data_IF_925104827168
#
_entry.id   IF_925104827168
#
_cell.length_a   1.000
_cell.length_b   1.000
_cell.length_c   1.000
_cell.angle_alpha   90.00
_cell.angle_beta   90.00
_cell.angle_gamma   90.00
#
_symmetry.space_group_name_H-M   'P 1'
#
loop_
_entity.id
_entity.type
_entity.pdbx_description
1 polymer ?
#
# COMPACT_ATOMS: atom_id res chain seq x y z
N UNK A 1 -27.04 6.26 -3.59
CA UNK A 1 -26.96 5.68 -4.44
C UNK A 1 -25.30 5.59 -5.09
N UNK A 2 -24.87 4.70 -5.13
CA UNK A 2 -23.45 4.09 -5.53
C UNK A 2 -23.35 4.03 -7.03
N UNK A 3 -22.33 4.93 -7.34
CA UNK A 3 -21.96 4.15 -9.18
C UNK A 3 -21.01 3.23 -9.11
N UNK A 4 -20.80 1.94 -9.25
CA UNK A 4 -19.55 0.81 -9.09
C UNK A 4 -19.12 0.51 -10.39
N UNK A 5 -17.96 1.31 -10.63
CA UNK A 5 -17.25 0.91 -12.29
C UNK A 5 -16.57 -0.09 -12.12
N UNK A 6 -17.37 -1.37 -12.79
CA UNK A 6 -17.40 -2.63 -12.58
C UNK A 6 -15.56 -3.30 -13.57
N UNK A 7 -14.98 -4.20 -13.34
CA UNK A 7 -14.28 -4.85 -14.85
C UNK A 7 -13.05 -3.70 -15.31
N UNK A 8 -12.20 -2.43 -14.09
CA UNK A 8 -11.84 -2.08 -14.86
C UNK A 8 -10.37 -3.19 -15.49
N UNK A 9 -10.03 -3.59 -16.50
CA UNK A 9 -9.17 -4.39 -17.08
C UNK A 9 -7.81 -3.63 -17.89
N UNK A 10 -7.23 -3.15 -17.12
CA UNK A 10 -6.34 -1.86 -17.16
C UNK A 10 -4.80 -2.30 -18.47
N UNK A 11 -4.49 -3.59 -17.72
CA UNK A 11 -3.32 -4.30 -18.71
C UNK A 11 -3.98 -5.98 -19.15
N UNK A 12 -3.16 -5.46 -20.93
CA UNK A 12 -4.06 -6.15 -21.89
C UNK A 12 -2.83 -7.13 -22.36
N UNK A 13 -2.66 -8.39 -22.44
CA UNK A 13 -1.77 -9.10 -23.14
C UNK A 13 -2.60 -9.75 -24.37
N UNK A 14 -4.08 -9.06 -24.60
CA UNK A 14 -4.91 -9.71 -25.83
C UNK A 14 -4.87 -8.60 -26.76
N UNK A 15 -4.59 -8.83 -27.76
CA UNK A 15 -4.14 -7.88 -29.50
C UNK A 15 -5.38 -7.60 -29.74
N UNK A 16 -7.00 -8.14 -29.69
CA UNK A 16 -8.10 -7.72 -29.76
C UNK A 16 -8.67 -6.84 -28.98
N UNK A 17 -8.28 -5.21 -29.82
CA UNK A 17 -8.56 -3.97 -29.01
C UNK A 17 -9.91 -3.86 -28.73
N UNK A 18 -10.83 -4.61 -29.20
CA UNK A 18 -12.28 -4.62 -29.30
C UNK A 18 -13.40 -5.64 -28.15
N UNK A 19 -11.91 -6.31 -27.53
CA UNK A 19 -12.37 -7.38 -26.38
C UNK A 19 -12.59 -6.68 -24.95
N UNK A 20 -11.32 -5.47 -25.10
CA UNK A 20 -11.41 -4.93 -23.77
C UNK A 20 -12.60 -4.74 -23.03
N UNK A 21 -13.38 -5.23 -22.34
CA UNK A 21 -14.41 -4.69 -21.56
C UNK A 21 -13.97 -2.89 -21.08
N UNK A 22 -14.98 -2.88 -21.68
CA UNK A 22 -15.01 -0.78 -21.11
C UNK A 22 -15.66 -0.82 -19.55
N UNK A 23 -15.15 -0.03 -18.69
CA UNK A 23 -15.16 0.04 -17.63
C UNK A 23 -16.91 0.81 -17.95
N UNK A 24 -17.54 -0.13 -17.20
CA UNK A 24 -19.05 -0.39 -17.21
C UNK A 24 -19.49 0.18 -15.69
N UNK A 25 -20.14 1.72 -15.86
CA UNK A 25 -20.69 1.80 -14.70
C UNK A 25 -21.49 1.24 -14.81
N UNK A 26 -21.90 0.60 -13.48
CA UNK A 26 -23.37 -0.48 -12.71
C UNK A 26 -23.78 0.21 -11.58
N UNK A 27 -25.00 1.10 -11.73
CA UNK A 27 -25.70 1.54 -10.54
C UNK A 27 -25.84 0.21 -9.28
N UNK A 28 -24.73 0.56 -8.39
CA UNK A 28 -24.75 -0.92 -7.28
C UNK A 28 -25.70 -0.57 -6.13
N UNK A 29 -26.78 -1.62 -6.18
CA UNK A 29 -27.45 -1.43 -4.88
C UNK A 29 -26.99 -2.12 -3.49
N UNK A 30 -25.88 -2.79 -3.56
CA UNK A 30 -25.22 -3.74 -3.02
C UNK A 30 -24.44 -3.80 -1.99
N UNK A 31 -23.61 -2.34 -2.18
CA UNK A 31 -22.35 -2.12 -1.31
C UNK A 31 -22.80 -1.84 0.30
N UNK A 32 -22.57 -2.50 1.03
CA UNK A 32 -22.57 -2.49 2.64
C UNK A 32 -21.34 -1.96 3.28
N UNK A 33 -21.02 -0.51 3.91
CA UNK A 33 -19.62 -1.12 4.66
C UNK A 33 -19.94 -1.15 6.41
N UNK A 34 -18.75 -2.06 6.70
CA UNK A 34 -18.69 -2.38 7.88
C UNK A 34 -17.58 -1.39 8.41
N UNK A 35 -17.53 -1.15 9.81
CA UNK A 35 -16.67 -0.14 10.56
C UNK A 35 -15.74 -1.14 11.37
N UNK A 36 -15.41 -1.96 11.38
CA UNK A 36 -14.63 -3.06 11.72
C UNK A 36 -13.16 -3.24 11.53
N UNK A 37 -12.90 -1.68 12.08
CA UNK A 37 -11.27 -1.56 11.64
C UNK A 37 -10.65 -2.76 12.89
N UNK A 38 -10.87 -3.79 12.76
CA UNK A 38 -9.77 -5.01 13.86
C UNK A 38 -8.96 -5.78 13.34
N UNK A 39 -9.44 -6.22 12.25
CA UNK A 39 -9.12 -6.96 11.34
C UNK A 39 -7.67 -7.16 10.82
N UNK A 40 -7.06 -5.91 9.63
CA UNK A 40 -6.56 -5.59 9.18
C UNK A 40 -5.57 -5.03 8.78
N UNK A 41 -4.97 -4.47 10.01
CA UNK A 41 -3.45 -4.09 10.73
C UNK A 41 -2.64 -3.34 9.16
N UNK A 42 -3.67 -1.86 10.03
CA UNK A 42 -2.77 -0.39 8.63
C UNK A 42 -2.76 0.94 9.17
N UNK A 43 -2.51 1.89 8.74
CA UNK A 43 -2.02 2.90 9.19
C UNK A 43 -3.29 3.87 8.38
N UNK A 44 -3.98 2.92 7.17
CA UNK A 44 -5.21 4.02 6.19
C UNK A 44 -6.59 3.73 6.86
N UNK A 45 -7.03 4.69 6.90
CA UNK A 45 -8.50 4.64 7.19
C UNK A 45 -9.62 3.54 5.85
N UNK A 46 -8.85 2.65 5.85
CA UNK A 46 -9.49 1.26 5.19
C UNK A 46 -11.18 0.76 5.99
N UNK A 47 -11.96 0.46 5.49
CA UNK A 47 -13.43 0.03 5.81
C UNK A 47 -13.76 -1.82 4.98
N UNK A 48 -14.29 -2.11 6.06
CA UNK A 48 -14.74 -4.12 5.22
C UNK A 48 -16.21 -3.33 4.57
N UNK A 49 -15.63 -3.68 2.97
CA UNK A 49 -17.25 -3.61 2.19
C UNK A 49 -17.98 -4.98 1.80
N UNK A 50 -19.54 -4.98 1.93
CA UNK A 50 -19.81 -6.26 1.33
C UNK A 50 -20.16 -5.90 -0.29
N UNK A 51 -19.25 -6.31 -1.42
CA UNK A 51 -20.38 -6.46 -2.75
C UNK A 51 -20.29 -7.31 -3.28
N UNK A 52 -21.31 -7.74 -3.57
CA UNK A 52 -21.96 -9.19 -4.75
C UNK A 52 -22.03 -10.22 -3.70
N UNK A 53 -22.04 -9.67 -2.15
CA UNK A 53 -22.10 -10.83 -1.20
C UNK A 53 -20.71 -11.05 -0.94
N UNK A 54 -20.01 -10.95 -1.35
CA UNK A 54 -18.38 -11.17 -0.86
C UNK A 54 -17.46 -9.97 -0.14
N UNK A 55 -16.79 -9.73 1.02
CA UNK A 55 -16.25 -9.28 1.43
C UNK A 55 -15.13 -8.34 0.99
N UNK A 56 -14.76 -7.26 1.04
CA UNK A 56 -13.85 -6.49 0.40
C UNK A 56 -13.25 -5.65 1.39
N UNK A 57 -11.85 -5.31 1.12
CA UNK A 57 -11.27 -4.40 1.70
C UNK A 57 -11.03 -3.19 0.68
N UNK A 58 -11.39 -1.80 1.57
CA UNK A 58 -12.05 -0.59 0.94
C UNK A 58 -11.39 0.33 1.11
N UNK A 59 -10.37 1.26 0.12
CA UNK A 59 -9.11 2.48 0.36
C UNK A 59 -9.92 3.42 -0.08
N UNK A 60 -9.43 4.87 0.65
CA UNK A 60 -9.81 6.57 0.11
C UNK A 60 -9.15 7.23 -0.69
N UNK A 61 -7.40 6.50 -0.57
CA UNK A 61 -6.68 7.04 -1.19
C UNK A 61 -5.88 7.78 0.00
N UNK A 62 -4.60 8.22 -0.08
CA UNK A 62 -3.39 8.45 0.76
C UNK A 62 -3.36 10.12 1.62
N UNK A 63 -3.92 11.04 0.80
CA UNK A 63 -4.51 12.43 1.21
C UNK A 63 -5.52 12.28 2.08
N UNK A 64 -6.35 11.49 1.87
CA UNK A 64 -7.84 11.51 2.76
C UNK A 64 -7.63 10.44 3.95
N UNK A 65 -6.67 9.40 3.69
CA UNK A 65 -5.97 8.76 4.89
C UNK A 65 -4.97 9.69 5.64
N UNK A 66 -4.31 10.43 5.18
CA UNK A 66 -3.28 11.50 5.97
C UNK A 66 -3.89 12.07 7.21
N UNK A 67 -5.06 12.68 5.87
CA UNK A 67 -5.67 13.69 6.70
C UNK A 67 -6.58 13.34 7.81
N UNK A 68 -6.78 12.50 8.08
CA UNK A 68 -7.66 11.25 8.95
C UNK A 68 -6.60 10.72 10.13
N UNK A 69 -5.45 10.56 10.19
CA UNK A 69 -4.10 10.40 10.93
C UNK A 69 -3.79 11.53 11.33
N UNK A 70 -3.68 13.10 10.71
CA UNK A 70 -3.44 14.53 11.03
C UNK A 70 -4.17 14.73 12.45
N UNK A 71 -5.65 14.16 11.78
CA UNK A 71 -6.99 14.73 12.94
C UNK A 71 -6.94 13.80 14.19
N UNK A 72 -6.30 12.51 14.35
CA UNK A 72 -5.77 11.63 15.40
C UNK A 72 -4.72 12.29 16.13
N UNK A 73 -3.41 12.49 15.03
CA UNK A 73 -2.56 13.17 16.23
C UNK A 73 -2.65 14.24 16.46
N UNK A 74 -3.53 15.43 16.13
CA UNK A 74 -4.04 16.72 16.81
C UNK A 74 -4.74 16.31 18.18
N UNK A 75 -5.53 15.43 17.76
CA UNK A 75 -6.14 14.71 19.41
C UNK A 75 -5.58 14.28 20.45
N UNK A 76 -4.19 13.27 19.79
CA UNK A 76 -3.29 13.04 21.04
C UNK A 76 -2.34 14.13 21.16
N UNK A 77 -2.27 14.93 21.00
CA UNK A 77 -1.18 16.78 21.17
C UNK A 77 -0.08 16.51 20.77
N UNK A 78 -0.08 15.71 19.26
CA UNK A 78 1.20 15.15 18.23
C UNK A 78 0.84 15.89 17.24
N UNK A 79 0.49 17.28 17.12
CA UNK A 79 0.65 18.61 16.62
C UNK A 79 1.97 18.67 15.71
N UNK A 80 3.36 18.08 16.02
CA UNK A 80 4.11 18.05 14.73
C UNK A 80 3.74 17.05 13.92
N UNK A 81 3.56 15.82 14.49
CA UNK A 81 3.44 14.73 13.77
C UNK A 81 1.88 14.58 12.79
N UNK A 82 1.24 15.78 13.01
CA UNK A 82 0.01 16.20 12.61
C UNK A 82 0.52 16.69 11.24
N UNK A 83 1.38 17.83 11.44
CA UNK A 83 2.02 19.04 10.75
C UNK A 83 2.75 17.70 9.30
N UNK A 84 3.55 16.92 9.67
CA UNK A 84 4.16 16.34 9.24
C UNK A 84 3.69 15.54 8.02
N UNK A 85 2.42 14.61 8.25
CA UNK A 85 1.55 13.90 7.60
C UNK A 85 0.87 15.00 6.55
N UNK A 86 0.39 16.34 6.88
CA UNK A 86 0.38 17.29 5.81
C UNK A 86 1.07 17.80 5.06
N UNK A 87 2.36 17.60 5.84
CA UNK A 87 3.59 17.51 4.71
C UNK A 87 3.70 16.89 3.88
N UNK A 88 3.76 15.50 3.67
CA UNK A 88 3.84 14.22 2.97
C UNK A 88 2.32 14.41 1.66
N UNK A 89 1.22 15.19 2.28
CA UNK A 89 0.62 15.23 0.94
C UNK A 89 0.88 16.37 0.22
N UNK A 90 1.23 17.33 0.45
CA UNK A 90 1.95 18.32 -0.23
C UNK A 90 2.95 17.62 -1.00
N UNK A 91 4.16 16.93 -0.64
CA UNK A 91 5.21 16.98 -1.19
C UNK A 91 4.90 15.46 -2.46
N UNK A 92 4.24 14.57 -2.15
CA UNK A 92 3.24 13.76 -2.77
C UNK A 92 3.05 14.49 -3.68
N UNK A 93 1.84 15.48 -3.92
CA UNK A 93 1.23 16.14 -4.96
C UNK A 93 2.10 17.08 -5.93
N UNK A 94 2.96 17.54 -4.87
CA UNK A 94 4.17 18.37 -5.71
C UNK A 94 5.29 17.60 -6.95
N UNK A 95 5.39 16.09 -6.19
CA UNK A 95 6.25 15.44 -6.86
C UNK A 95 5.41 14.66 -8.20
N UNK A 96 4.23 14.68 -7.66
CA UNK A 96 3.36 13.56 -9.03
C UNK A 96 2.78 15.10 -10.52
N UNK A 97 3.10 16.25 -9.39
CA UNK A 97 2.91 17.25 -10.76
C UNK A 97 4.16 17.63 -11.36
N UNK A 98 5.12 17.48 -10.58
CA UNK A 98 6.50 17.47 -10.91
C UNK A 98 6.68 19.16 -10.78
N UNK A 99 6.09 19.89 -10.38
CA UNK A 99 6.14 21.50 -9.80
C UNK A 99 7.33 21.30 -8.57
N UNK A 100 7.93 22.59 -8.90
CA UNK A 100 9.01 23.08 -7.86
C UNK A 100 9.27 22.33 -6.42
N UNK A 101 9.70 21.71 -5.72
CA UNK A 101 9.60 21.49 -4.27
C UNK A 101 9.41 23.07 -3.30
N UNK A 102 9.65 23.74 -4.09
CA UNK A 102 9.74 25.21 -3.51
C UNK A 102 8.52 25.96 -3.82
N UNK A 103 7.20 25.01 -3.69
CA UNK A 103 5.72 25.46 -3.73
C UNK A 103 5.91 26.39 -2.36
N UNK A 104 6.21 27.01 -1.53
CA UNK A 104 6.53 27.44 -0.25
C UNK A 104 5.43 27.62 0.42
N UNK A 105 4.01 27.94 -0.32
CA UNK A 105 2.89 28.35 0.56
C UNK A 105 1.78 27.56 0.42
N UNK A 106 2.02 26.22 -0.24
CA UNK A 106 1.00 24.95 -0.17
C UNK A 106 0.86 24.18 1.40
N UNK A 107 2.43 24.01 1.70
CA UNK A 107 2.52 23.53 2.97
C UNK A 107 1.94 24.46 4.25
N UNK A 108 2.25 25.63 4.00
CA UNK A 108 1.61 26.67 4.62
C UNK A 108 -0.19 26.62 5.02
N UNK A 109 -0.37 26.27 3.98
CA UNK A 109 -2.09 26.75 3.12
C UNK A 109 -2.69 25.33 4.01
N UNK A 110 -2.08 24.42 3.57
CA UNK A 110 -3.07 23.20 4.14
C UNK A 110 -2.82 23.15 5.62
N UNK A 111 -1.38 23.23 6.66
CA UNK A 111 -1.60 23.37 7.18
C UNK A 111 -2.56 24.35 8.23
N UNK A 112 -2.12 25.58 7.78
CA UNK A 112 -3.27 26.70 8.50
C UNK A 112 -4.82 26.54 8.08
N UNK A 113 -5.18 26.07 6.93
CA UNK A 113 -6.62 25.26 6.87
C UNK A 113 -6.77 24.27 7.40
N UNK A 114 -6.24 23.38 7.58
CA UNK A 114 -6.52 22.01 8.44
C UNK A 114 -6.36 22.26 10.26
N UNK A 115 -5.62 23.17 10.46
CA UNK A 115 -6.09 23.47 12.22
C UNK A 115 -6.90 24.66 12.42
N UNK A 116 -7.57 25.40 11.58
CA UNK A 116 -8.70 26.76 11.31
C UNK A 116 -9.82 25.53 10.83
N UNK A 117 -9.99 24.55 10.13
CA UNK A 117 -11.32 23.12 10.17
C UNK A 117 -10.99 22.52 11.32
N UNK A 118 -9.92 22.75 11.98
CA UNK A 118 -9.87 21.82 13.79
C UNK A 118 -10.73 22.51 14.50
N UNK A 119 -10.90 24.10 14.59
CA UNK A 119 -11.91 24.64 15.38
C UNK A 119 -13.26 24.77 15.20
N UNK A 120 -13.37 24.35 13.47
CA UNK A 120 -15.18 24.31 13.51
C UNK A 120 -16.09 23.31 14.47
N UNK A 121 -17.25 23.42 14.48
CA UNK A 121 -17.78 22.72 14.77
C UNK A 121 -18.01 21.21 14.27
N UNK A 122 -17.59 20.84 12.68
CA UNK A 122 -17.70 19.46 12.19
C UNK A 122 -16.24 19.39 12.86
N UNK A 123 -15.05 19.96 12.89
CA UNK A 123 -13.94 19.52 13.09
C UNK A 123 -13.67 19.04 14.39
N UNK A 124 -14.65 19.72 15.18
CA UNK A 124 -14.53 19.44 16.72
C UNK A 124 -15.49 17.74 16.98
N UNK A 125 -15.97 17.70 15.95
CA UNK A 125 -17.36 16.37 16.31
C UNK A 125 -16.37 15.76 15.60
N UNK A 126 -15.72 15.60 14.55
CA UNK A 126 -14.45 14.73 13.85
C UNK A 126 -13.73 14.33 14.57
N UNK A 127 -12.51 15.33 15.51
CA UNK A 127 -12.28 15.26 16.44
C UNK A 127 -12.15 14.17 17.43
N UNK A 128 -13.78 14.29 18.07
CA UNK A 128 -14.42 13.52 18.94
C UNK A 128 -14.87 12.22 18.15
N UNK A 129 -14.82 11.96 17.39
CA UNK A 129 -14.92 10.75 16.98
C UNK A 129 -13.46 9.81 16.43
N UNK A 130 -12.38 10.70 16.69
CA UNK A 130 -11.16 9.98 16.12
C UNK A 130 -10.54 10.13 18.08
N UNK A 131 -11.13 10.82 18.79
CA UNK A 131 -10.64 9.97 20.20
C UNK A 131 -11.43 8.64 20.48
N UNK A 132 -12.11 8.00 19.47
CA UNK A 132 -12.67 6.91 20.21
C UNK A 132 -12.66 5.75 18.94
N UNK A 133 -11.66 5.72 18.19
CA UNK A 133 -11.14 5.12 16.96
C UNK A 133 -12.24 4.84 15.73
N UNK A 134 -13.60 5.75 15.60
CA UNK A 134 -14.45 5.94 14.94
C UNK A 134 -14.54 6.87 13.56
N UNK A 135 -13.18 7.10 13.17
CA UNK A 135 -13.22 7.79 12.42
C UNK A 135 -13.26 6.93 10.86
N UNK A 136 -14.40 7.05 10.08
CA UNK A 136 -14.29 6.63 8.68
C UNK A 136 -14.00 7.55 7.44
N UNK A 137 -14.47 6.26 6.35
CA UNK A 137 -14.46 6.80 4.96
C UNK A 137 -14.95 8.03 4.75
N UNK A 138 -15.80 8.27 4.79
CA UNK A 138 -16.80 9.30 4.57
C UNK A 138 -16.36 10.39 5.67
N UNK A 139 -15.78 10.08 6.66
CA UNK A 139 -15.49 11.33 7.39
C UNK A 139 -14.21 12.38 7.24
N UNK A 140 -13.60 11.14 6.18
CA UNK A 140 -11.75 11.85 5.55
C UNK A 140 -11.95 12.22 4.65
N UNK A 141 -13.40 11.91 3.69
CA UNK A 141 -13.87 12.60 2.66
C UNK A 141 -14.56 14.21 2.77
N UNK A 142 -15.02 13.99 3.86
CA UNK A 142 -15.80 15.69 4.86
C UNK A 142 -14.72 16.04 5.35
N UNK A 143 -13.34 16.12 5.44
CA UNK A 143 -12.44 16.86 5.98
C UNK A 143 -11.99 16.91 4.60
N UNK A 144 -11.62 16.35 3.47
CA UNK A 144 -11.40 16.98 2.28
C UNK A 144 -11.72 18.11 1.75
N UNK A 145 -13.21 17.26 1.83
CA UNK A 145 -14.27 18.67 1.12
C UNK A 145 -14.53 19.88 1.90
N UNK A 146 -14.20 19.89 3.00
CA UNK A 146 -14.12 21.15 3.80
C UNK A 146 -13.24 21.75 3.83
N UNK A 147 -12.10 21.26 3.71
CA UNK A 147 -10.76 22.04 3.33
C UNK A 147 -10.65 22.27 2.09
N UNK A 148 -11.02 22.03 1.07
CA UNK A 148 -11.40 22.95 -0.20
C UNK A 148 -12.58 23.84 -0.48
N UNK A 149 -13.56 23.92 0.24
CA UNK A 149 -14.49 24.45 0.36
C UNK A 149 -13.68 25.65 1.26
N UNK A 150 -13.23 25.59 2.28
CA UNK A 150 -12.63 26.92 2.42
C UNK A 150 -11.08 27.30 1.93
N UNK A 151 -10.73 26.63 0.94
CA UNK A 151 -9.44 26.87 0.58
C UNK A 151 -9.97 26.47 -1.11
N UNK A 152 -10.26 27.00 -1.96
CA UNK A 152 -9.95 26.29 -3.34
C UNK A 152 -8.64 25.30 -4.27
N UNK A 153 -7.62 26.84 -3.72
CA UNK A 153 -6.40 26.39 -4.10
C UNK A 153 -5.52 24.83 -3.02
N UNK A 154 -6.55 24.53 -2.65
CA UNK A 154 -5.97 23.09 -1.96
C UNK A 154 -6.44 21.87 -2.69
N UNK A 155 -7.68 22.19 -3.62
CA UNK A 155 -8.16 21.17 -4.39
C UNK A 155 -7.38 20.46 -5.23
N UNK A 156 -6.45 20.69 -5.78
CA UNK A 156 -5.14 20.29 -6.54
C UNK A 156 -4.49 19.17 -5.97
N UNK A 157 -3.79 19.80 -4.57
CA UNK A 157 -2.60 18.96 -3.24
C UNK A 157 -3.61 18.09 -3.17
N UNK A 158 -4.82 18.48 -2.37
CA UNK A 158 -5.79 17.00 -1.83
C UNK A 158 -6.10 16.02 -3.26
N UNK A 159 -6.48 16.49 -3.94
CA UNK A 159 -7.00 15.45 -5.19
C UNK A 159 -6.20 14.52 -5.98
N UNK A 160 -4.84 15.20 -6.36
CA UNK A 160 -4.48 14.19 -7.24
C UNK A 160 -3.67 13.41 -6.99
N UNK A 161 -3.13 13.46 -5.44
CA UNK A 161 -2.82 12.42 -4.61
C UNK A 161 -3.88 11.30 -4.19
N UNK A 162 -4.74 11.32 -4.32
CA UNK A 162 -6.05 10.21 -4.44
C UNK A 162 -6.56 9.43 -5.48
N UNK A 163 -6.42 10.24 -6.33
CA UNK A 163 -6.88 9.89 -8.11
C UNK A 163 -5.98 8.77 -8.27
N UNK A 164 -4.12 9.04 -8.35
CA UNK A 164 -3.11 8.86 -8.46
C UNK A 164 -3.26 7.12 -7.81
N UNK A 165 -3.42 7.06 -6.12
CA UNK A 165 -3.65 6.02 -5.80
C UNK A 165 -4.04 5.04 -6.05
N UNK A 166 -5.70 5.29 -6.90
CA UNK A 166 -7.04 5.10 -7.06
C UNK A 166 -6.52 4.04 -8.27
N UNK A 167 -5.85 4.75 -9.05
CA UNK A 167 -5.09 4.05 -10.59
C UNK A 167 -4.49 2.96 -10.34
N UNK A 168 -3.70 3.26 -9.53
CA UNK A 168 -2.15 2.69 -9.21
C UNK A 168 -2.87 1.31 -8.37
N UNK A 169 -3.08 1.56 -7.45
CA UNK A 169 -3.86 0.07 -6.64
C UNK A 169 -4.63 -0.89 -7.72
N UNK A 170 -5.46 -0.28 -8.62
CA UNK A 170 -6.31 -0.87 -9.37
C UNK A 170 -5.60 -1.67 -10.51
N UNK A 171 -4.22 -0.70 -11.06
CA UNK A 171 -3.21 -1.19 -12.15
C UNK A 171 -2.65 -2.30 -11.60
N UNK A 172 -2.03 -1.94 -10.05
CA UNK A 172 -1.01 -2.84 -9.30
C UNK A 172 -1.81 -4.04 -8.66
N UNK A 173 -3.10 -4.54 -8.37
CA UNK A 173 -3.76 -5.19 -8.29
C UNK A 173 -3.70 -6.33 -9.32
N UNK A 174 -3.78 -5.93 -10.49
CA UNK A 174 -4.23 -6.45 -12.28
C UNK A 174 -2.98 -7.13 -12.57
N UNK A 175 -1.83 -6.52 -12.39
CA UNK A 175 -0.51 -7.04 -12.79
C UNK A 175 0.05 -7.81 -11.74
N UNK A 176 -0.47 -7.88 -10.29
CA UNK A 176 -0.43 -9.27 -9.50
C UNK A 176 -1.32 -10.47 -9.85
N UNK A 177 -2.36 -10.24 -9.84
CA UNK A 177 -2.82 -11.02 -11.00
C UNK A 177 -2.93 -12.13 -11.64
N UNK A 178 -2.36 -11.11 -12.83
CA UNK A 178 -1.88 -11.67 -14.24
C UNK A 178 -1.00 -12.76 -13.79
N UNK A 179 -0.11 -12.34 -13.15
CA UNK A 179 1.09 -13.04 -12.68
C UNK A 179 1.22 -14.08 -11.90
N UNK A 180 0.17 -13.73 -10.77
CA UNK A 180 -0.18 -14.66 -9.98
C UNK A 180 -0.75 -15.80 -10.20
N UNK A 181 -1.63 -15.65 -11.47
CA UNK A 181 -2.46 -17.13 -12.42
C UNK A 181 -1.79 -18.14 -12.90
N UNK A 182 -0.64 -17.33 -13.13
CA UNK A 182 0.09 -18.47 -12.83
C UNK A 182 1.14 -19.33 -11.88
N UNK A 183 0.66 -19.34 -10.49
CA UNK A 183 0.65 -19.64 -9.17
C UNK A 183 -0.04 -20.34 -8.45
N UNK A 184 -1.90 -19.54 -9.28
CA UNK A 184 -2.86 -19.85 -8.51
C UNK A 184 -4.14 -19.86 -9.20
N UNK A 185 -5.16 -20.57 -8.57
CA UNK A 185 -6.62 -20.79 -9.28
C UNK A 185 -7.25 -19.40 -9.29
N UNK A 186 -7.74 -19.30 -9.91
CA UNK A 186 -8.84 -17.63 -10.11
C UNK A 186 -9.42 -17.26 -9.12
N UNK A 187 -10.39 -18.41 -8.39
CA UNK A 187 -11.10 -18.04 -6.80
C UNK A 187 -10.12 -17.49 -5.96
N UNK A 188 -8.45 -17.79 -5.85
CA UNK A 188 -8.06 -17.16 -4.80
C UNK A 188 -7.36 -16.04 -5.36
N UNK A 189 -7.54 -15.49 -6.66
CA UNK A 189 -6.94 -13.87 -6.99
C UNK A 189 -8.02 -12.74 -6.47
N UNK A 190 -7.64 -12.21 -5.73
CA UNK A 190 -8.49 -10.57 -5.37
C UNK A 190 -9.00 -9.76 -6.22
N UNK A 191 -10.19 -9.78 -6.79
CA UNK A 191 -10.69 -8.98 -7.95
C UNK A 191 -10.37 -7.39 -7.37
N UNK A 192 -10.32 -6.80 -8.60
CA UNK A 192 -10.18 -4.86 -7.85
C UNK A 192 -11.50 -4.06 -8.68
N UNK A 193 -12.30 -3.46 -7.44
CA UNK A 193 -13.34 -2.74 -7.83
C UNK A 193 -13.01 -0.92 -7.80
N UNK A 194 -13.51 -0.23 -8.36
CA UNK A 194 -13.50 1.00 -8.41
C UNK A 194 -15.11 1.71 -8.20
N UNK A 195 -14.88 2.23 -6.59
CA UNK A 195 -16.33 2.67 -6.48
C UNK A 195 -16.20 4.12 -6.39
N UNK A 196 -17.34 4.85 -7.76
CA UNK A 196 -17.51 5.91 -7.46
C UNK A 196 -18.50 6.28 -6.32
N UNK A 197 -18.03 7.16 -5.43
CA UNK A 197 -19.06 8.00 -4.47
C UNK A 197 -19.15 9.30 -4.95
N UNK A 198 -20.03 9.87 -4.03
CA UNK A 198 -20.31 11.43 -4.90
C UNK A 198 -19.39 12.38 -4.08
N UNK A 199 -18.37 12.07 -3.37
CA UNK A 199 -17.40 12.70 -2.83
C UNK A 199 -16.22 11.83 -2.38
N UNK A 200 -16.26 10.88 -3.10
CA UNK A 200 -14.98 9.84 -2.75
C UNK A 200 -14.77 8.78 -4.25
N UNK A 201 -13.60 8.63 -4.13
CA UNK A 201 -13.47 7.33 -5.28
C UNK A 201 -12.67 6.78 -4.69
N UNK A 202 -12.74 5.20 -4.37
CA UNK A 202 -12.67 3.88 -3.72
C UNK A 202 -11.60 3.06 -4.25
N UNK A 203 -10.99 2.37 -3.93
CA UNK A 203 -10.35 1.39 -4.71
C UNK A 203 -11.06 -0.09 -3.60
N UNK A 204 -11.92 -1.29 -3.99
CA UNK A 204 -12.10 -2.31 -3.20
C UNK A 204 -11.00 -3.62 -3.74
N UNK A 205 -10.65 -3.98 -2.99
CA UNK A 205 -9.75 -5.58 -3.19
C UNK A 205 -10.99 -6.18 -2.09
N UNK A 206 -11.08 -7.65 -3.12
CA UNK A 206 -11.89 -8.91 -2.32
C UNK A 206 -11.27 -9.51 -0.92
N UNK A 207 -11.79 -9.39 0.05
CA UNK A 207 -10.82 -9.56 0.79
C UNK A 207 -11.07 -11.80 0.85
N UNK A 208 -10.19 -12.47 1.49
CA UNK A 208 -9.29 -13.88 1.16
C UNK A 208 -9.91 -14.35 2.90
N UNK A 209 -10.78 -15.02 3.44
CA UNK A 209 -11.28 -15.05 4.46
C UNK A 209 -10.47 -15.74 5.38
N UNK A 210 -9.39 -16.18 5.19
CA UNK A 210 -8.07 -17.10 5.31
C UNK A 210 -6.87 -17.03 5.49
N UNK A 211 -6.76 -16.08 5.06
CA UNK A 211 -5.73 -14.96 4.67
C UNK A 211 -4.71 -14.56 5.57
N UNK A 212 -3.75 -14.56 5.72
CA UNK A 212 -2.46 -14.42 6.86
C UNK A 212 -1.60 -12.90 6.31
N UNK A 213 -1.54 -12.42 7.05
CA UNK A 213 -0.19 -11.19 6.57
C UNK A 213 0.93 -11.74 6.44
N UNK A 214 1.93 -10.99 5.87
CA UNK A 214 2.85 -12.01 5.42
C UNK A 214 4.05 -11.39 6.74
N UNK A 215 4.05 -10.24 7.14
CA UNK A 215 4.21 -10.16 8.76
C UNK A 215 4.37 -11.35 9.84
N UNK A 216 2.82 -11.46 9.87
CA UNK A 216 2.59 -12.70 10.57
C UNK A 216 3.04 -13.69 10.30
N UNK A 217 3.19 -13.92 9.08
CA UNK A 217 3.18 -15.54 8.52
C UNK A 217 4.82 -15.64 8.31
N UNK A 218 5.54 -14.49 8.82
CA UNK A 218 7.47 -14.68 8.99
C UNK A 218 7.77 -14.73 10.28
N UNK A 219 7.11 -13.97 10.85
CA UNK A 219 7.33 -13.68 12.64
C UNK A 219 6.98 -14.75 13.33
N UNK A 220 5.85 -15.25 13.46
CA UNK A 220 5.41 -16.31 13.52
C UNK A 220 5.75 -17.50 14.55
N UNK A 221 7.03 -17.76 13.24
CA UNK A 221 8.05 -18.92 14.21
C UNK A 221 8.45 -18.60 15.01
N UNK A 222 9.13 -17.06 15.48
CA UNK A 222 10.10 -16.76 16.39
C UNK A 222 9.09 -16.51 17.64
N UNK A 223 7.62 -16.44 17.72
CA UNK A 223 7.30 -15.73 19.15
C UNK A 223 7.00 -16.67 19.63
N UNK A 224 7.17 -16.91 21.15
CA UNK A 224 6.41 -17.76 22.24
C UNK A 224 4.83 -18.10 21.73
N UNK A 225 4.53 -19.67 22.14
CA UNK A 225 3.11 -19.87 22.12
C UNK A 225 2.36 -18.54 23.00
N UNK A 226 1.13 -18.64 21.93
CA UNK A 226 -0.01 -17.44 22.77
C UNK A 226 0.43 -15.90 22.47
N UNK A 227 1.87 -15.63 22.04
CA UNK A 227 2.16 -14.23 21.57
C UNK A 227 1.57 -13.60 19.77
N UNK A 228 1.27 -12.58 20.41
CA UNK A 228 0.80 -12.18 18.57
C UNK A 228 1.93 -11.09 18.42
N UNK A 229 1.96 -10.91 17.22
CA UNK A 229 3.23 -9.97 16.44
C UNK A 229 2.94 -8.73 17.33
N UNK A 230 1.44 -8.15 17.55
CA UNK A 230 1.45 -6.88 18.03
C UNK A 230 1.72 -6.92 19.28
N UNK A 231 1.54 -8.04 20.25
CA UNK A 231 1.69 -8.10 21.67
C UNK A 231 3.34 -7.83 21.73
N UNK A 232 4.26 -8.61 21.10
CA UNK A 232 5.43 -8.11 20.87
C UNK A 232 5.98 -6.80 20.59
N UNK A 233 5.34 -6.29 19.31
CA UNK A 233 5.76 -4.80 19.00
C UNK A 233 5.16 -3.65 19.83
N UNK A 234 4.22 -4.20 21.09
CA UNK A 234 4.04 -3.45 22.40
C UNK A 234 4.19 -3.32 23.36
N UNK A 235 5.34 -4.52 23.66
CA UNK A 235 6.07 -4.63 24.46
C UNK A 235 8.14 -4.09 24.09
N UNK A 236 8.13 -4.42 22.50
CA UNK A 236 9.20 -3.64 22.14
C UNK A 236 9.31 -2.33 22.44
N UNK A 237 8.10 -1.49 21.97
CA UNK A 237 7.76 0.09 21.56
C UNK A 237 8.08 0.42 22.97
N UNK A 238 7.48 -0.42 24.75
CA UNK A 238 7.09 -0.11 25.35
C UNK A 238 8.42 0.18 26.40
N UNK A 239 9.79 -0.83 25.79
CA UNK A 239 11.03 -0.66 26.27
C UNK A 239 12.09 0.73 25.67
N UNK A 240 11.40 1.03 24.46
CA UNK A 240 11.99 1.98 23.81
C UNK A 240 11.86 3.26 24.12
N UNK A 241 10.94 3.85 24.88
CA UNK A 241 10.30 5.17 25.27
C UNK A 241 10.79 5.46 26.32
N UNK A 242 12.00 6.04 26.53
CA UNK A 242 12.22 6.79 27.60
C UNK A 242 11.62 7.59 28.53
N UNK A 243 10.56 8.22 28.03
CA UNK A 243 9.82 9.20 28.56
C UNK A 243 8.63 8.48 29.32
N UNK A 244 8.48 7.30 29.14
CA UNK A 244 7.40 6.33 30.25
C UNK A 244 7.91 5.68 31.18
N UNK A 245 9.79 6.44 31.86
CA UNK A 245 9.79 5.74 32.94
C UNK A 245 9.51 6.91 33.66
N UNK A 246 8.34 7.78 33.61
CA UNK A 246 8.04 8.20 34.64
C UNK A 246 6.55 7.64 35.36
N UNK A 247 5.80 6.76 34.51
CA UNK A 247 4.20 6.55 34.92
C UNK A 247 3.82 5.18 34.52
N UNK A 248 4.85 3.99 33.55
CA UNK A 248 4.30 2.71 33.40
C UNK A 248 4.65 1.91 35.06
N UNK A 249 3.79 1.59 34.98
CA UNK A 249 4.38 0.67 36.30
C UNK A 249 5.24 -0.58 35.99
N UNK A 250 5.88 -0.62 36.91
CA UNK A 250 7.00 -1.90 37.15
C UNK A 250 7.35 -2.59 36.30
N UNK A 251 5.86 -3.24 36.81
CA UNK A 251 5.73 -4.78 36.50
C UNK A 251 5.46 -4.69 34.96
N UNK A 252 5.11 -4.06 34.33
CA UNK A 252 4.55 -4.20 32.91
C UNK A 252 5.63 -3.90 32.08
N UNK A 253 6.84 -3.09 32.36
CA UNK A 253 8.06 -2.62 31.89
C UNK A 253 8.78 -4.46 32.26
N UNK A 254 8.71 -4.97 33.34
CA UNK A 254 9.24 -5.85 33.81
C UNK A 254 8.67 -6.92 32.82
N UNK A 255 7.82 -7.43 32.48
CA UNK A 255 7.04 -8.06 31.67
C UNK A 255 7.57 -8.08 30.36
N UNK A 256 7.53 -6.46 29.44
CA UNK A 256 7.70 -6.43 28.35
C UNK A 256 9.44 -7.34 28.28
N UNK A 257 9.62 -6.82 28.43
CA UNK A 257 11.74 -6.81 29.67
C UNK A 257 11.70 -8.72 29.47
N UNK A 258 11.11 -9.43 29.69
CA UNK A 258 11.02 -10.85 29.90
C UNK A 258 10.74 -11.27 28.51
N UNK A 259 9.80 -10.70 28.19
CA UNK A 259 9.15 -10.79 26.40
C UNK A 259 10.25 -10.91 25.75
N UNK A 260 10.64 -9.70 25.60
CA UNK A 260 12.20 -9.30 24.66
C UNK A 260 12.91 -10.11 24.30
N UNK A 261 13.54 -10.16 26.26
CA UNK A 261 14.65 -11.23 25.92
C UNK A 261 13.91 -12.53 25.84
N UNK A 262 13.11 -13.45 26.05
CA UNK A 262 12.84 -14.50 25.39
C UNK A 262 12.90 -14.19 24.15
N UNK A 263 12.02 -13.47 23.40
CA UNK A 263 12.33 -13.61 22.24
C UNK A 263 13.51 -13.22 21.05
N UNK A 264 14.61 -12.88 22.13
CA UNK A 264 15.64 -12.41 21.87
C UNK A 264 16.91 -13.54 22.17
N UNK A 265 16.77 -14.61 22.81
CA UNK A 265 17.10 -15.86 22.91
C UNK A 265 17.71 -16.27 22.28
N UNK A 266 19.02 -16.57 22.10
CA UNK A 266 19.96 -17.16 20.57
C UNK A 266 19.17 -18.61 20.29
N UNK A 267 18.45 -19.36 21.65
CA UNK A 267 18.30 -20.87 21.10
C UNK A 267 16.83 -20.99 20.82
N UNK A 268 16.23 -19.77 21.33
CA UNK A 268 14.67 -19.49 20.41
C UNK A 268 14.34 -18.67 18.88
N UNK A 269 15.81 -17.61 18.83
CA UNK A 269 16.10 -17.89 17.35
C UNK A 269 16.01 -18.98 16.17
N UNK A 270 17.23 -19.63 17.30
CA UNK A 270 17.33 -21.22 15.74
C UNK A 270 16.04 -21.66 15.63
N UNK A 271 15.66 -21.69 16.91
CA UNK A 271 14.61 -22.70 16.45
C UNK A 271 13.50 -22.11 16.08
N UNK A 272 13.11 -20.65 16.38
CA UNK A 272 12.41 -20.04 14.98
C UNK A 272 12.60 -20.42 13.23
N UNK A 273 13.91 -19.89 13.19
CA UNK A 273 14.79 -20.42 11.89
C UNK A 273 14.40 -21.16 11.41
N UNK A 274 14.89 -22.52 12.58
CA UNK A 274 14.23 -24.34 11.75
C UNK A 274 12.80 -23.64 11.43
N UNK A 275 11.87 -23.45 12.07
CA UNK A 275 10.73 -23.80 12.36
C UNK A 275 10.37 -22.33 10.98
N UNK A 276 10.71 -21.66 10.70
CA UNK A 276 10.46 -20.68 9.80
C UNK A 276 11.17 -21.92 8.27
N UNK A 277 12.40 -22.24 8.21
CA UNK A 277 12.70 -22.90 7.34
C UNK A 277 11.66 -24.17 6.87
N UNK A 278 11.38 -24.76 7.66
CA UNK A 278 10.60 -25.94 7.58
C UNK A 278 8.89 -25.76 6.63
N UNK A 279 8.74 -24.69 7.72
CA UNK A 279 7.33 -23.70 7.08
C UNK A 279 7.61 -23.16 5.86
N UNK A 280 8.67 -22.52 5.09
CA UNK A 280 9.05 -22.37 3.73
C UNK A 280 9.03 -23.58 2.59
N UNK A 281 9.99 -24.35 3.39
CA UNK A 281 9.79 -25.43 2.64
C UNK A 281 8.34 -26.38 2.40
N UNK A 282 7.45 -26.14 3.22
CA UNK A 282 6.37 -26.62 3.00
C UNK A 282 4.98 -25.93 2.39
N UNK A 283 5.57 -24.48 2.88
CA UNK A 283 4.08 -23.90 1.88
C UNK A 283 4.69 -22.94 0.80
N UNK A 284 6.06 -22.59 0.28
CA UNK A 284 6.49 -22.66 -0.48
C UNK A 284 6.44 -20.74 -0.06
N UNK A 285 6.77 -20.24 -1.49
CA UNK A 285 6.63 -18.48 -1.76
C UNK A 285 6.75 -18.15 -2.70
N UNK A 286 6.15 -19.30 -3.90
CA UNK A 286 5.96 -18.83 -5.04
C UNK A 286 4.94 -18.00 -5.52
N UNK A 287 5.74 -16.96 -6.66
CA UNK A 287 5.18 -15.71 -7.06
C UNK A 287 4.91 -14.53 -5.69
N UNK A 288 5.86 -14.77 -4.65
CA UNK A 288 5.97 -13.97 -3.81
C UNK A 288 7.40 -13.02 -4.59
N UNK A 289 8.14 -12.95 -5.05
CA UNK A 289 9.79 -12.30 -6.24
C UNK A 289 8.47 -11.57 -6.96
N UNK A 290 7.57 -12.41 -7.95
CA UNK A 290 6.94 -11.44 -8.99
C UNK A 290 5.81 -10.71 -8.51
N UNK A 291 5.03 -10.58 -7.45
CA UNK A 291 4.41 -9.66 -6.27
C UNK A 291 5.00 -8.62 -6.32
N UNK A 292 6.15 -8.60 -5.19
CA UNK A 292 7.24 -7.90 -4.96
C UNK A 292 7.83 -6.83 -6.47
N UNK A 293 7.97 -7.81 -7.23
CA UNK A 293 8.76 -7.14 -8.47
C UNK A 293 7.87 -6.45 -9.24
N UNK A 294 6.70 -6.75 -9.35
CA UNK A 294 5.79 -5.94 -9.70
C UNK A 294 5.40 -4.33 -9.11
N UNK A 295 5.03 -4.78 -7.88
CA UNK A 295 5.45 -3.61 -6.92
C UNK A 295 6.45 -2.85 -6.98
N UNK A 296 7.41 -3.18 -7.14
CA UNK A 296 8.47 -2.43 -7.20
C UNK A 296 9.06 -1.47 -8.48
N UNK A 297 8.23 -2.59 -9.23
CA UNK A 297 7.88 -1.31 -11.04
C UNK A 297 6.68 -0.74 -10.80
N UNK A 298 5.76 -0.67 -10.05
CA UNK A 298 5.15 0.61 -10.30
C UNK A 298 4.92 1.49 -9.21
N UNK A 299 6.11 1.67 -7.97
CA UNK A 299 6.22 2.34 -7.18
C UNK A 299 7.38 2.64 -6.76
N UNK A 300 7.53 4.23 -5.79
CA UNK A 300 8.99 4.79 -5.83
C UNK A 300 9.27 3.95 -4.55
N UNK A 301 8.30 4.17 -3.16
CA UNK A 301 9.03 3.46 -2.45
C UNK A 301 9.46 2.27 -2.12
N UNK A 302 10.89 1.93 -1.90
CA UNK A 302 11.57 1.47 -1.70
C UNK A 302 10.60 -0.12 -0.47
N UNK A 303 10.13 0.89 0.61
CA UNK A 303 9.42 0.85 1.43
C UNK A 303 7.90 -0.20 0.92
N UNK A 304 8.27 -1.21 0.63
CA UNK A 304 7.01 -2.09 0.31
C UNK A 304 7.36 -3.36 1.44
N UNK A 305 7.09 -2.26 2.85
CA UNK A 305 7.07 -3.38 4.01
C UNK A 305 6.34 -4.48 3.65
N UNK A 306 6.77 -5.74 4.46
CA UNK A 306 5.94 -6.25 4.46
C UNK A 306 4.07 -6.65 4.50
N UNK A 307 4.29 -5.45 6.24
CA UNK A 307 3.11 -5.30 6.43
C UNK A 307 2.21 -4.85 5.35
N UNK A 308 2.47 -4.70 4.00
CA UNK A 308 1.57 -3.96 3.24
C UNK A 308 1.43 -5.05 2.14
N UNK A 309 1.91 -6.30 2.59
CA UNK A 309 1.75 -7.72 1.89
C UNK A 309 1.14 -8.51 2.11
N UNK A 310 -0.20 -8.57 1.74
CA UNK A 310 -1.09 -9.74 2.76
C UNK A 310 -0.36 -10.75 1.57
N UNK A 311 0.03 -12.36 2.74
CA UNK A 311 0.26 -13.74 1.92
C UNK A 311 -0.37 -14.43 2.57
N UNK A 312 -1.48 -14.42 1.60
CA UNK A 312 -2.57 -15.60 1.65
C UNK A 312 -2.07 -16.94 1.67
N UNK A 313 -2.33 -18.12 2.55
CA UNK A 313 -1.71 -19.85 1.90
C UNK A 313 -2.84 -19.73 0.70
N UNK A 314 -2.26 -20.15 0.21
CA UNK A 314 -3.58 -21.45 -0.44
C UNK A 314 -4.01 -22.38 0.11
N UNK A 315 -5.17 -23.07 -0.44
CA UNK A 315 -5.42 -24.77 0.15
C UNK A 315 -4.42 -25.71 -0.75
N UNK A 316 -3.91 -24.77 -1.99
CA UNK A 316 -2.74 -25.98 -2.70
C UNK A 316 -1.32 -25.43 -1.78
N UNK A 317 -1.23 -24.71 -0.84
CA UNK A 317 -0.28 -25.30 0.19
C UNK A 317 0.99 -24.22 -0.71
N UNK A 318 0.86 -22.92 -1.32
CA UNK A 318 1.26 -21.80 -1.87
C UNK A 318 1.04 -20.65 -1.32
N UNK A 319 1.73 -19.75 -0.68
CA UNK A 319 1.77 -18.45 -0.43
C UNK A 319 1.20 -17.30 -1.29
N UNK A 320 0.49 -16.30 -1.32
CA UNK A 320 0.29 -15.42 -2.14
C UNK A 320 -0.02 -13.78 -1.93
N UNK A 321 1.08 -13.07 -2.55
CA UNK A 321 1.35 -11.94 -2.12
C UNK A 321 0.01 -10.89 -2.58
N UNK A 322 -0.63 -10.14 -1.79
CA UNK A 322 -2.09 -9.05 -2.10
C UNK A 322 -1.13 -7.72 -1.32
N UNK A 323 -1.22 -6.89 -2.43
CA UNK A 323 -0.82 -5.18 -1.65
C UNK A 323 -1.96 -5.11 -1.87
N UNK A 324 -2.64 -4.30 -0.70
CA UNK A 324 -3.75 -3.58 -0.85
C UNK A 324 -3.07 -1.78 -0.44
N UNK A 325 -1.50 -1.51 -0.26
CA UNK A 325 -1.22 -0.04 -0.01
C UNK A 325 -0.12 0.62 -1.39
N UNK A 326 -1.00 0.28 -2.27
CA UNK A 326 -0.15 1.12 -3.72
C UNK A 326 0.16 2.42 -3.36
N UNK A 327 0.82 3.04 -3.14
CA UNK A 327 1.21 4.44 -2.53
C UNK A 327 1.62 4.94 -4.10
N UNK A 328 1.10 4.30 -5.34
CA UNK A 328 1.46 4.91 -6.44
C UNK A 328 2.58 4.82 -7.75
N UNK A 329 2.51 5.34 -8.57
CA UNK A 329 3.47 5.46 -10.06
C UNK A 329 4.51 6.40 -9.27
N UNK A 330 5.05 6.87 -8.47
CA UNK A 330 6.38 7.56 -8.04
C UNK A 330 7.36 7.44 -8.98
N UNK A 331 8.00 7.84 -9.83
CA UNK A 331 8.87 7.41 -10.23
C UNK A 331 10.11 8.25 -10.33
N UNK A 332 10.66 7.11 -9.31
CA UNK A 332 11.91 7.78 -8.45
C UNK A 332 13.52 6.88 -8.59
N UNK A 333 12.94 5.40 -8.85
CA UNK A 333 14.14 4.41 -9.02
C UNK A 333 14.19 3.39 -9.81
N UNK A 334 13.75 3.78 -11.46
CA UNK A 334 13.93 3.65 -12.44
C UNK A 334 15.35 2.79 -12.86
N UNK A 335 16.48 3.49 -12.33
CA UNK A 335 17.80 3.55 -12.24
C UNK A 335 18.55 3.50 -10.68
N UNK A 336 19.26 2.54 -10.75
CA UNK A 336 20.07 2.81 -9.54
C UNK A 336 20.45 4.05 -8.82
N UNK A 337 20.49 4.13 -7.54
CA UNK A 337 20.61 5.62 -6.86
C UNK A 337 21.99 4.72 -5.41
N UNK A 338 22.48 6.13 -5.96
CA UNK A 338 23.68 5.57 -4.65
C UNK A 338 23.26 6.08 -2.97
N UNK A 339 22.77 5.02 -2.30
CA UNK A 339 22.35 5.30 -0.65
C UNK A 339 23.65 6.30 0.08
N UNK A 340 24.17 6.54 -0.76
CA UNK A 340 25.21 7.36 -0.01
C UNK A 340 26.76 7.03 -0.34
N UNK A 341 28.30 7.89 -0.14
CA UNK A 341 29.34 7.54 -0.24
C UNK A 341 29.64 6.49 0.07
N UNK A 342 29.36 5.52 1.26
CA UNK A 342 29.43 4.46 1.66
C UNK A 342 28.32 3.46 1.56
N UNK A 343 27.53 4.08 1.05
CA UNK A 343 26.29 2.32 1.04
C UNK A 343 26.76 1.95 -0.21
N UNK A 344 26.05 0.75 -0.05
CA UNK A 344 25.97 -0.07 -1.30
C UNK A 344 24.99 0.45 -2.45
N UNK A 345 25.10 0.97 -3.71
CA UNK A 345 24.48 0.61 -5.18
C UNK A 345 22.99 0.46 -4.69
N UNK A 346 21.70 0.97 -4.61
CA UNK A 346 20.73 0.65 -4.79
C UNK A 346 19.90 0.11 -5.43
N UNK A 347 19.59 -0.79 -6.31
CA UNK A 347 19.13 -1.14 -7.71
C UNK A 347 17.76 -0.51 -8.16
N UNK A 348 17.45 -0.03 -9.51
CA UNK A 348 16.28 0.58 -9.80
C UNK A 348 15.38 -0.70 -10.08
N UNK A 349 13.83 -0.51 -10.30
CA UNK A 349 13.31 -1.36 -11.17
C UNK A 349 13.79 -2.13 -12.87
N UNK A 350 14.26 -0.78 -13.45
CA UNK A 350 14.82 -1.08 -14.31
C UNK A 350 16.02 -1.70 -14.62
N UNK A 351 16.68 -2.14 -13.89
CA UNK A 351 18.48 -2.58 -13.36
C UNK A 351 17.32 -4.12 -13.17
N UNK A 352 16.79 -3.96 -12.37
CA UNK A 352 16.06 -5.35 -12.06
C UNK A 352 15.29 -6.10 -13.57
N UNK A 353 14.90 -5.52 -14.32
CA UNK A 353 14.53 -5.92 -15.68
C UNK A 353 14.95 -6.47 -16.62
N UNK A 354 16.10 -5.35 -16.54
CA UNK A 354 17.14 -5.89 -17.71
C UNK A 354 18.38 -7.10 -17.35
N UNK A 355 18.34 -6.82 -15.90
CA UNK A 355 19.33 -8.06 -15.03
C UNK A 355 18.61 -9.02 -14.42
N UNK A 356 17.70 -10.09 -14.61
CA UNK A 356 16.97 -10.53 -13.33
C UNK A 356 17.36 -10.84 -12.59
N UNK A 357 19.10 -11.01 -12.50
CA UNK A 357 19.67 -12.10 -11.81
C UNK A 357 19.85 -10.78 -10.46
N UNK A 358 19.46 -9.67 -10.40
CA UNK A 358 19.57 -8.53 -9.28
C UNK A 358 18.44 -8.64 -8.16
N UNK A 359 17.46 -9.87 -9.01
CA UNK A 359 15.84 -9.62 -8.28
C UNK A 359 16.00 -9.82 -6.61
N UNK A 360 17.08 -10.98 -6.31
CA UNK A 360 16.88 -10.96 -4.90
C UNK A 360 17.82 -10.16 -3.67
N UNK A 361 18.63 -9.48 -4.49
CA UNK A 361 19.58 -8.49 -4.13
C UNK A 361 18.48 -7.22 -3.46
N UNK A 362 17.46 -6.98 -4.45
CA UNK A 362 16.55 -5.69 -4.27
C UNK A 362 15.66 -6.23 -3.25
N UNK A 363 15.26 -7.33 -3.29
CA UNK A 363 14.54 -7.51 -2.41
C UNK A 363 14.66 -8.10 -1.08
N UNK A 364 15.80 -8.08 -0.81
CA UNK A 364 16.75 -7.97 0.72
C UNK A 364 17.10 -6.91 0.78
N UNK A 365 17.01 -5.63 0.12
CA UNK A 365 17.67 -4.28 -0.01
C UNK A 365 17.01 -4.28 1.85
N UNK A 366 17.78 -3.47 2.55
CA UNK A 366 16.77 -3.47 3.88
C UNK A 366 15.82 -1.69 3.68
N UNK A 367 15.90 -1.18 2.31
CA UNK A 367 14.88 -0.66 2.27
C UNK A 367 13.60 -0.95 1.75
N UNK A 368 13.24 -2.52 1.02
CA UNK A 368 12.52 -3.27 0.97
C UNK A 368 11.85 -4.12 1.90
N UNK A 369 12.98 -4.60 2.62
CA UNK A 369 12.61 -5.63 3.43
C UNK A 369 12.87 -4.63 4.68
N UNK A 370 11.99 -3.84 5.12
CA UNK A 370 12.41 -2.70 6.19
C UNK A 370 11.26 -3.46 7.31
N UNK A 371 12.54 -3.12 8.39
CA UNK A 371 12.00 -3.85 9.93
C UNK A 371 11.07 -3.10 10.64
N UNK A 372 9.95 -2.53 9.89
CA UNK A 372 8.70 -2.09 10.37
C UNK A 372 7.85 -3.05 11.05
N UNK A 373 7.66 -4.37 10.03
CA UNK A 373 6.94 -5.30 10.34
C UNK A 373 7.43 -5.99 12.19
N UNK A 374 8.92 -6.10 12.14
CA UNK A 374 9.50 -6.31 13.27
C UNK A 374 9.72 -5.40 14.41
N UNK A 375 9.31 -4.30 14.25
CA UNK A 375 9.98 -3.23 14.58
C UNK A 375 10.00 -2.94 16.38
N UNK A 376 11.33 -3.26 16.38
CA UNK A 376 12.37 -3.32 17.53
C UNK A 376 12.31 -4.79 18.17
N UNK A 377 12.14 -5.79 17.32
CA UNK A 377 12.50 -7.08 17.41
C UNK A 377 13.36 -7.25 16.41
N UNK A 378 14.84 -6.89 16.47
CA UNK A 378 15.60 -6.36 15.13
C UNK A 378 16.52 -8.21 14.83
N UNK A 379 16.95 -8.74 15.75
CA UNK A 379 17.08 -10.37 15.95
C UNK A 379 16.30 -11.03 15.24
N UNK A 380 15.18 -11.00 15.32
CA UNK A 380 13.71 -11.78 14.61
C UNK A 380 13.89 -10.79 13.12
N UNK A 381 14.36 -9.85 12.59
CA UNK A 381 14.13 -9.46 11.29
C UNK A 381 15.66 -9.60 10.57
N UNK A 382 16.88 -10.07 11.07
CA UNK A 382 17.78 -10.26 10.78
C UNK A 382 17.48 -11.92 10.85
N UNK A 383 17.05 -12.62 11.24
CA UNK A 383 16.97 -14.10 11.22
C UNK A 383 15.90 -14.20 9.84
N UNK A 384 14.92 -13.72 9.76
CA UNK A 384 14.21 -13.69 8.70
C UNK A 384 14.45 -13.32 7.86
N UNK A 385 15.16 -12.36 7.22
CA UNK A 385 16.16 -12.15 6.05
C UNK A 385 16.85 -13.44 5.26
N UNK A 386 17.76 -13.68 6.38
CA UNK A 386 18.55 -14.91 6.40
C UNK A 386 17.97 -15.92 5.91
N UNK A 387 16.74 -16.66 6.32
CA UNK A 387 15.76 -17.84 5.99
C UNK A 387 15.41 -17.11 4.61
N UNK A 388 14.71 -15.88 4.43
CA UNK A 388 14.31 -15.88 2.75
C UNK A 388 15.53 -15.63 1.86
N UNK A 389 16.95 -14.98 2.25
CA UNK A 389 17.33 -15.52 0.79
C UNK A 389 17.68 -17.02 0.82
N UNK A 390 17.74 -18.08 1.60
CA UNK A 390 18.24 -19.17 1.43
C UNK A 390 17.02 -19.48 0.34
N UNK A 391 15.46 -19.41 1.03
CA UNK A 391 14.49 -19.72 0.38
C UNK A 391 14.32 -19.54 -0.89
N UNK A 392 14.57 -18.60 -1.28
CA UNK A 392 14.33 -17.04 -2.97
C UNK A 392 15.65 -17.75 -4.03
N UNK A 393 16.78 -18.43 -3.63
CA UNK A 393 17.78 -18.17 -3.93
C UNK A 393 17.38 -18.51 -5.37
N UNK A 394 17.03 -19.94 -5.56
CA UNK A 394 16.64 -20.62 -6.82
C UNK A 394 15.56 -20.05 -7.79
N UNK A 395 14.61 -19.19 -6.99
CA UNK A 395 13.21 -18.86 -7.39
C UNK A 395 12.88 -16.99 -8.02
N UNK A 396 14.02 -16.22 -7.41
CA UNK A 396 13.67 -15.05 -7.60
C UNK A 396 14.06 -14.93 -9.37
N UNK A 397 14.94 -15.09 -9.72
CA UNK A 397 15.82 -14.70 -10.92
C UNK A 397 14.76 -15.63 -11.75
N UNK A 398 13.91 -16.91 -11.85
CA UNK A 398 13.21 -17.11 -12.56
C UNK A 398 11.74 -16.26 -12.65
N UNK A 399 11.65 -16.36 -11.30
CA UNK A 399 10.40 -15.22 -10.96
C UNK A 399 10.59 -14.29 -11.95
N UNK A 400 11.78 -13.30 -11.43
CA UNK A 400 11.66 -11.72 -12.38
C UNK A 400 12.07 -11.96 -13.85
N UNK A 401 12.52 -13.12 -14.31
CA UNK A 401 12.03 -13.49 -15.62
C UNK A 401 10.99 -13.87 -16.49
N UNK A 402 9.92 -13.97 -15.36
CA UNK A 402 8.26 -14.29 -15.44
C UNK A 402 7.75 -12.65 -16.20
N UNK A 403 8.37 -11.76 -15.29
CA UNK A 403 7.41 -10.67 -14.88
C UNK A 403 8.38 -9.84 -16.41
N UNK A 404 9.53 -9.90 -16.55
CA UNK A 404 10.30 -9.19 -18.04
C UNK A 404 9.61 -9.76 -19.32
N UNK A 405 9.14 -11.16 -19.06
CA UNK A 405 8.20 -11.57 -20.51
C UNK A 405 6.97 -11.42 -20.17
N UNK A 406 6.42 -11.06 -19.10
CA UNK A 406 5.01 -10.72 -19.04
C UNK A 406 4.94 -8.94 -19.33
N UNK A 407 5.78 -8.24 -19.24
CA UNK A 407 6.33 -6.72 -19.93
C UNK A 407 6.09 -6.81 -21.05
N UNK A 408 6.71 -7.45 -21.59
CA UNK A 408 7.01 -8.03 -23.22
C UNK A 408 6.42 -8.61 -24.12
N UNK A 409 5.21 -8.90 -23.21
CA UNK A 409 4.02 -9.38 -24.14
C UNK A 409 2.69 -8.49 -23.79
N UNK A 410 3.02 -7.37 -23.26
CA UNK A 410 1.57 -5.84 -22.87
C UNK A 410 1.58 -5.65 -24.27
N UNK A 411 0.85 -5.56 -24.88
CA UNK A 411 -0.30 -4.42 -25.62
C UNK A 411 -0.39 -3.23 -25.07
N UNK A 412 0.60 -2.14 -25.70
CA UNK A 412 0.21 -1.10 -25.50
C UNK A 412 -0.75 -0.73 -25.13
N UNK A 413 -1.40 -0.53 -26.61
CA UNK A 413 -2.40 0.37 -26.88
C UNK A 413 -3.33 -0.05 -26.45
N UNK A 414 -3.67 -1.28 -26.27
CA UNK A 414 -5.02 -1.65 -25.51
C UNK A 414 -4.91 -1.41 -23.63
N UNK A 415 -3.85 -1.49 -23.50
CA UNK A 415 -3.42 -1.14 -21.99
C UNK A 415 -3.13 0.60 -21.85
N UNK A 416 -2.89 1.27 -22.80
CA UNK A 416 -3.25 2.81 -22.81
C UNK A 416 -5.19 2.97 -23.21
N UNK A 417 -5.63 2.05 -23.63
CA UNK A 417 -6.97 2.46 -23.80
C UNK A 417 -7.82 2.45 -22.67
N UNK A 418 -7.24 1.40 -22.07
CA UNK A 418 -7.88 0.57 -20.47
C UNK A 418 -7.67 1.95 -19.70
N UNK A 419 -6.63 2.53 -19.50
CA UNK A 419 -6.10 3.97 -18.69
C UNK A 419 -7.40 5.05 -19.23
N UNK A 420 -7.82 5.06 -20.30
CA UNK A 420 -8.73 5.84 -21.00
C UNK A 420 -9.87 5.83 -20.50
N UNK A 421 -10.68 4.28 -20.69
CA UNK A 421 -11.75 3.98 -20.14
C UNK A 421 -11.92 4.16 -18.60
N UNK A 422 -11.07 4.27 -17.91
CA UNK A 422 -11.34 4.82 -16.66
C UNK A 422 -11.49 6.45 -16.67
N UNK A 423 -10.54 7.10 -17.25
CA UNK A 423 -11.19 8.38 -17.35
C UNK A 423 -12.64 8.53 -17.66
N UNK A 424 -13.20 7.84 -18.06
CA UNK A 424 -14.53 8.12 -19.06
C UNK A 424 -15.43 7.05 -17.63
N UNK A 425 -14.93 6.12 -16.86
CA UNK A 425 -15.84 6.11 -15.65
C UNK A 425 -15.49 6.69 -14.13
N UNK A 426 -14.68 7.64 -14.04
CA UNK A 426 -14.60 8.97 -13.09
C UNK A 426 -15.35 9.63 -13.92
N UNK A 427 -15.93 10.20 -14.79
CA UNK A 427 -16.58 10.74 -15.23
C UNK A 427 -17.97 11.47 -14.45
N UNK A 428 -18.92 10.47 -14.05
CA UNK A 428 -19.68 10.69 -12.67
C UNK A 428 -19.31 11.23 -11.77
N UNK A 429 -17.83 11.54 -11.24
CA UNK A 429 -17.47 11.88 -9.80
C UNK A 429 -16.45 13.68 -10.74
N UNK A 430 -15.85 13.64 -11.88
CA UNK A 430 -15.86 14.52 -12.65
C UNK A 430 -16.23 15.88 -12.44
N UNK A 431 -17.08 15.71 -11.60
CA UNK A 431 -17.71 17.46 -11.21
C UNK A 431 -17.79 17.65 -9.89
N UNK A 432 -17.36 16.39 -9.36
CA UNK A 432 -17.16 17.00 -7.95
C UNK A 432 -16.16 18.00 -6.96
N UNK A 433 -16.47 18.64 -6.60
CA UNK A 433 -15.61 19.69 -6.15
C UNK A 433 -14.14 19.77 -5.13
N UNK A 434 -14.13 18.18 -4.69
CA UNK A 434 -12.36 17.63 -4.56
C UNK A 434 -11.81 17.04 -6.05
N UNK A 435 -12.58 16.82 -6.91
CA UNK A 435 -11.63 16.26 -8.03
C UNK A 435 -10.81 17.12 -8.52
N UNK A 436 -9.42 16.71 -8.97
CA UNK A 436 -8.40 17.90 -9.63
C UNK A 436 -9.17 18.02 -10.82
N UNK A 437 -8.42 19.52 -11.34
CA UNK A 437 -8.47 19.71 -12.34
C UNK A 437 -8.53 19.04 -13.76
N UNK A 438 -9.25 18.87 -15.06
CA UNK A 438 -9.46 18.03 -15.57
C UNK A 438 -8.15 17.82 -16.73
N UNK A 439 -7.19 19.07 -17.14
CA UNK A 439 -6.16 19.18 -17.16
C UNK A 439 -4.73 18.34 -16.71
N UNK A 440 -4.88 18.26 -15.29
CA UNK A 440 -4.42 17.35 -14.22
C UNK A 440 -4.39 15.96 -14.12
N UNK A 441 -5.73 15.55 -14.48
CA UNK A 441 -6.16 14.18 -14.51
C UNK A 441 -5.82 13.69 -15.95
N UNK A 442 -5.79 14.40 -17.16
CA UNK A 442 -5.03 13.53 -18.42
C UNK A 442 -3.97 13.72 -18.30
N UNK A 443 -2.78 14.45 -17.40
CA UNK A 443 -1.64 14.51 -16.77
C UNK A 443 -1.31 13.54 -16.00
N UNK A 444 -2.17 12.78 -15.25
CA UNK A 444 -2.02 11.79 -14.44
C UNK A 444 -1.76 10.60 -15.25
N UNK A 445 -2.97 10.26 -16.48
CA UNK A 445 -3.09 9.08 -16.68
C UNK A 445 -1.89 9.25 -18.17
N UNK A 446 -1.49 10.25 -18.72
CA UNK A 446 -1.26 10.37 -19.52
C UNK A 446 0.87 9.75 -19.07
N UNK A 447 1.04 10.55 -17.78
CA UNK A 447 2.34 9.70 -17.42
C UNK A 447 1.91 7.98 -16.72
N UNK A 448 0.68 7.49 -16.08
CA UNK A 448 0.68 6.21 -16.24
C UNK A 448 1.18 4.92 -17.75
N UNK A 449 0.26 5.75 -18.95
CA UNK A 449 0.95 5.17 -19.75
C UNK A 449 2.24 5.67 -20.17
N UNK A 450 2.73 6.22 -20.28
CA UNK A 450 4.31 6.61 -20.57
C UNK A 450 5.29 5.59 -19.75
N UNK A 451 4.60 4.91 -18.53
CA UNK A 451 5.50 4.31 -17.47
C UNK A 451 5.37 2.66 -18.19
N UNK A 452 4.38 2.43 -19.05
CA UNK A 452 3.71 1.30 -19.49
C UNK A 452 4.33 1.16 -20.72
N UNK A 453 4.47 2.35 -21.70
CA UNK A 453 5.57 2.26 -22.53
C UNK A 453 7.14 1.70 -22.27
N UNK A 454 7.36 3.01 -21.64
CA UNK A 454 9.35 2.78 -20.66
C UNK A 454 9.02 1.29 -20.29
N UNK A 455 8.50 0.83 -19.59
CA UNK A 455 8.76 -0.83 -19.12
C UNK A 455 8.55 -1.74 -20.16
N UNK A 456 7.35 -1.85 -20.93
CA UNK A 456 7.41 -2.42 -22.31
C UNK A 456 8.98 -2.70 -23.26
N UNK A 457 9.08 -1.13 -23.54
CA UNK A 457 10.43 -1.24 -24.40
C UNK A 457 11.53 -2.08 -23.67
N UNK A 458 11.80 -1.55 -22.63
CA UNK A 458 12.85 -1.94 -21.71
C UNK A 458 12.98 -3.70 -21.33
N UNK A 459 11.79 -4.29 -21.25
CA UNK A 459 11.00 -5.43 -21.04
C UNK A 459 11.61 -6.84 -22.47
N UNK A 460 11.91 -5.78 -23.38
CA UNK A 460 11.69 -6.29 -25.19
C UNK A 460 13.21 -6.20 -25.74
N UNK A 461 13.40 -5.54 -24.77
CA UNK A 461 15.36 -5.48 -25.20
C UNK A 461 15.89 -6.38 -24.14
#
# INVERSE_FOLDING_TARGET
>A
MFSIVRQLSFLSTDRDVGKVPAASAVSGNGVVFSRSKQALGGSDVGMVATIDGQEHLVKTGISRSLLGQSVTCCVNGQVDQANKRLGYIVDGAARLLKTDPKQGNQRQLLTQAFHAFLQTEEGKNLAGKARTDALDIADVGDIHASLVRADPRLRNTLGVPVLFDVINVAAGQQLVNALQGTYLPKQHMPDSSLLAVQNNALIGSRLIADAKPLDTFLTEPFLPPGVALKDAGRAAALLKDKAAAGGAHSDDRARAQALIAKIDDPANLDAGKQALKGMLSQKGLDGLFVSLLARFTLGESSDLGPDNMLVVPGEDGRNKAVSIDVTGFRYARENGVPAGPRDPLRHGWGEVIDTPALALDVLLDGSVMNSRYAKGLDSVHAAVVDCLRNALRQNATPEAQAVKRWYAALYVDASTASLLSLHQGLGGIATSPWMPDAGLVCQVLERNAGFINDIVDRART
#
